data_IF_365444940960
#
_entry.id   IF_365444940960
#
_cell.length_a   1.000
_cell.length_b   1.000
_cell.length_c   1.000
_cell.angle_alpha   90.00
_cell.angle_beta   90.00
_cell.angle_gamma   90.00
#
_symmetry.space_group_name_H-M   'P 1'
#
loop_
_entity.id
_entity.type
_entity.pdbx_description
1 polymer ?
#
# COMPACT_ATOMS: atom_id res chain seq x y z
N UNK A 1 9.19 26.88 -11.73
CA UNK A 1 7.67 26.59 -11.61
C UNK A 1 7.37 25.17 -11.06
N UNK A 2 6.34 24.33 -10.10
CA UNK A 2 6.28 23.13 -9.96
C UNK A 2 4.60 23.39 -10.72
N UNK A 3 4.66 21.98 -11.58
CA UNK A 3 3.53 21.97 -12.17
C UNK A 3 2.86 20.45 -11.05
N UNK A 4 1.62 20.93 -10.92
CA UNK A 4 1.34 19.67 -10.17
C UNK A 4 0.60 18.62 -10.96
N UNK A 5 0.85 17.66 -11.20
CA UNK A 5 0.22 16.34 -12.04
C UNK A 5 -1.21 15.53 -11.04
N UNK A 6 -1.96 16.01 -11.53
CA UNK A 6 -3.29 15.44 -11.09
C UNK A 6 -3.29 13.63 -11.51
N UNK A 7 -3.02 12.53 -11.08
CA UNK A 7 -2.98 11.26 -11.40
C UNK A 7 -4.47 11.13 -11.32
N UNK A 8 -5.19 10.52 -12.15
CA UNK A 8 -6.47 9.92 -12.40
C UNK A 8 -6.15 8.59 -13.01
N UNK A 9 -6.88 7.28 -11.69
CA UNK A 9 -6.46 6.04 -12.50
C UNK A 9 -8.19 6.24 -12.71
N UNK A 10 -8.24 5.25 -13.95
CA UNK A 10 -9.66 4.34 -14.59
C UNK A 10 -9.53 3.25 -14.47
N UNK A 11 -9.98 2.15 -13.48
CA UNK A 11 -9.97 1.17 -13.44
C UNK A 11 -11.12 0.06 -14.17
N UNK A 12 -10.54 -0.08 -15.55
CA UNK A 12 -11.23 -1.41 -16.26
C UNK A 12 -10.34 -1.79 -17.64
N UNK A 13 -10.26 -2.30 -17.16
CA UNK A 13 -9.58 -3.46 -18.82
C UNK A 13 -8.28 -3.46 -18.99
N UNK A 14 -7.27 -2.11 -18.61
CA UNK A 14 -5.96 -2.26 -18.84
C UNK A 14 -5.64 -0.48 -18.37
N UNK A 15 -4.44 -0.95 -17.48
CA UNK A 15 -4.49 0.67 -16.23
C UNK A 15 -3.63 1.55 -17.14
N UNK A 16 -4.05 2.29 -18.13
CA UNK A 16 -3.46 3.79 -18.49
C UNK A 16 -3.49 4.52 -17.35
N UNK A 17 -2.46 4.94 -17.45
CA UNK A 17 -2.39 6.44 -16.53
C UNK A 17 -1.85 7.57 -17.53
N UNK A 18 -2.64 8.32 -17.09
CA UNK A 18 -2.50 10.01 -17.95
C UNK A 18 -2.08 10.76 -17.50
N UNK A 19 -0.63 11.35 -17.86
CA UNK A 19 -0.34 12.11 -17.34
C UNK A 19 -0.66 13.43 -18.16
N UNK A 20 -1.05 14.48 -17.81
CA UNK A 20 -1.43 15.80 -18.11
C UNK A 20 -0.76 17.32 -17.28
N UNK A 21 -0.10 18.04 -18.52
CA UNK A 21 0.19 19.14 -18.40
C UNK A 21 -0.99 19.96 -18.99
N UNK A 22 -0.29 21.12 -18.52
CA UNK A 22 -1.61 22.55 -19.44
C UNK A 22 -2.24 22.16 -20.83
N UNK A 23 -1.12 21.62 -22.06
CA UNK A 23 -1.14 21.29 -23.12
C UNK A 23 -0.94 20.20 -24.16
N UNK A 24 -0.72 19.11 -22.77
CA UNK A 24 -0.42 17.61 -23.35
C UNK A 24 -0.86 16.19 -22.25
N UNK A 25 -1.57 15.48 -23.29
CA UNK A 25 -1.98 13.96 -22.38
C UNK A 25 -0.79 12.56 -23.13
N UNK A 26 -0.28 12.33 -21.95
CA UNK A 26 0.69 10.72 -22.20
C UNK A 26 0.02 9.90 -21.48
N UNK A 27 -0.34 9.21 -22.21
CA UNK A 27 -1.05 7.51 -21.87
C UNK A 27 0.39 6.66 -21.63
N UNK A 28 0.67 6.06 -21.01
CA UNK A 28 1.75 5.39 -20.11
C UNK A 28 0.65 4.11 -19.15
N UNK A 29 1.29 2.53 -19.54
CA UNK A 29 1.23 1.82 -19.30
C UNK A 29 2.07 1.37 -18.74
N UNK A 30 1.45 0.99 -16.78
CA UNK A 30 2.52 0.26 -15.73
C UNK A 30 2.59 -1.40 -16.30
N UNK A 31 3.83 -2.06 -15.83
CA UNK A 31 4.60 -2.89 -16.15
C UNK A 31 5.08 -3.72 -14.59
N UNK A 32 4.89 -4.54 -14.68
CA UNK A 32 5.69 -5.32 -13.26
C UNK A 32 7.20 -6.22 -13.78
N UNK A 33 8.00 -5.63 -13.61
CA UNK A 33 8.98 -6.03 -14.28
C UNK A 33 9.69 -7.16 -13.37
N UNK A 34 9.51 -7.47 -12.27
CA UNK A 34 9.75 -8.34 -11.49
C UNK A 34 10.97 -7.46 -10.41
N UNK A 35 11.71 -8.44 -9.40
CA UNK A 35 12.38 -8.10 -8.69
C UNK A 35 12.09 -6.63 -8.11
N UNK A 36 11.08 -6.20 -7.73
CA UNK A 36 10.42 -4.95 -7.02
C UNK A 36 10.52 -3.86 -7.90
N UNK A 37 11.17 -4.16 -9.40
CA UNK A 37 11.34 -3.36 -10.47
C UNK A 37 9.74 -3.02 -10.95
N UNK A 38 9.41 -1.78 -11.17
CA UNK A 38 8.44 -1.39 -11.95
C UNK A 38 8.63 -0.13 -13.16
N UNK A 39 8.07 -0.57 -14.27
CA UNK A 39 8.18 0.36 -15.61
C UNK A 39 7.31 0.73 -16.00
N UNK A 40 7.18 2.12 -16.72
CA UNK A 40 5.97 2.63 -17.83
C UNK A 40 6.63 2.39 -19.17
N UNK A 41 5.51 1.71 -20.23
CA UNK A 41 5.81 1.74 -21.39
C UNK A 41 4.94 2.74 -21.93
N UNK A 42 5.23 3.74 -22.90
CA UNK A 42 4.48 4.81 -23.87
C UNK A 42 4.31 3.71 -24.82
N UNK A 43 3.28 4.51 -25.47
CA UNK A 43 2.91 3.51 -26.58
C UNK A 43 4.00 3.97 -28.33
N UNK A 44 3.92 3.63 -28.81
CA UNK A 44 4.73 4.36 -30.03
C UNK A 44 4.99 5.45 -30.20
N UNK A 45 3.45 5.45 -30.59
CA UNK A 45 2.57 6.57 -31.21
C UNK A 45 2.25 7.73 -30.71
N UNK A 46 2.50 7.68 -29.08
CA UNK A 46 2.39 8.90 -28.03
C UNK A 46 3.79 9.28 -27.93
N UNK A 47 4.06 10.26 -29.68
CA UNK A 47 5.90 10.96 -30.32
C UNK A 47 5.92 11.61 -29.00
N UNK A 48 6.48 12.16 -27.89
CA UNK A 48 7.35 13.18 -27.50
C UNK A 48 7.90 13.22 -28.77
N UNK A 49 8.12 14.61 -28.82
CA UNK A 49 8.33 15.10 -30.05
C UNK A 49 9.95 14.95 -29.87
N UNK A 50 10.25 14.20 -30.84
CA UNK A 50 11.91 13.65 -31.39
C UNK A 50 13.11 14.53 -30.18
N UNK A 51 13.32 14.78 -28.83
CA UNK A 51 13.83 15.25 -28.11
C UNK A 51 13.66 15.50 -26.45
N UNK A 52 12.09 15.69 -26.36
CA UNK A 52 11.27 15.86 -25.12
C UNK A 52 11.69 14.56 -24.14
N UNK A 53 11.90 15.33 -23.17
CA UNK A 53 12.32 13.86 -22.35
C UNK A 53 11.23 14.15 -20.91
N UNK A 54 10.90 12.84 -20.54
CA UNK A 54 9.91 12.16 -19.63
C UNK A 54 10.49 12.66 -18.29
N UNK A 55 10.06 13.53 -17.43
CA UNK A 55 10.64 13.93 -16.21
C UNK A 55 9.51 13.07 -14.87
N UNK A 56 9.76 12.19 -14.25
CA UNK A 56 9.04 11.59 -13.22
C UNK A 56 9.40 12.40 -12.11
N UNK A 57 8.75 13.40 -11.75
CA UNK A 57 9.39 14.14 -10.71
C UNK A 57 8.17 14.40 -9.63
N UNK A 58 8.22 14.24 -8.39
CA UNK A 58 9.44 13.19 -7.49
C UNK A 58 9.32 12.05 -8.15
N UNK A 59 10.74 11.07 -7.97
CA UNK A 59 10.02 9.77 -8.25
C UNK A 59 9.74 8.77 -7.49
N UNK A 60 9.17 7.61 -7.26
CA UNK A 60 8.46 7.62 -6.06
C UNK A 60 9.08 6.99 -5.16
N UNK A 61 9.76 7.33 -4.33
CA UNK A 61 10.56 6.82 -3.24
C UNK A 61 9.93 6.34 -1.93
N UNK A 62 9.99 5.13 -1.99
CA UNK A 62 9.55 4.29 -0.40
C UNK A 62 10.32 4.78 0.34
N UNK A 63 9.34 5.18 1.25
CA UNK A 63 9.73 5.96 1.87
C UNK A 63 10.27 5.00 3.28
N UNK A 64 8.90 3.46 3.95
CA UNK A 64 9.06 2.32 4.31
C UNK A 64 8.19 1.37 3.85
N UNK A 65 8.45 0.32 4.32
CA UNK A 65 7.38 -0.82 4.17
C UNK A 65 7.71 -2.15 5.48
N UNK A 66 6.70 -2.52 6.01
CA UNK A 66 6.78 -3.19 7.29
C UNK A 66 5.73 -4.49 7.11
N UNK A 67 6.35 -5.19 8.04
CA UNK A 67 5.72 -6.86 8.04
C UNK A 67 4.89 -6.44 9.39
N UNK A 68 3.16 -6.96 9.10
CA UNK A 68 2.57 -6.88 10.48
C UNK A 68 1.61 -8.47 10.08
N UNK A 69 2.14 -9.47 10.86
CA UNK A 69 1.52 -11.06 10.99
C UNK A 69 2.32 -11.42 11.86
N UNK A 70 1.87 -13.22 11.67
CA UNK A 70 2.74 -14.04 12.48
C UNK A 70 2.59 -15.45 11.88
N UNK A 71 2.43 -16.83 12.38
CA UNK A 71 3.19 -17.96 11.99
C UNK A 71 1.88 -18.10 11.20
N UNK A 72 0.79 -17.92 10.57
CA UNK A 72 0.07 -18.08 9.96
C UNK A 72 -0.79 -16.79 9.35
N UNK A 73 -2.07 -16.99 8.53
CA UNK A 73 -2.26 -15.92 7.87
C UNK A 73 -3.22 -14.51 8.32
N UNK A 74 -3.09 -13.33 7.71
CA UNK A 74 -3.48 -12.33 7.66
C UNK A 74 -4.03 -12.15 6.69
N UNK A 75 -5.39 -11.68 7.07
CA UNK A 75 -6.38 -10.40 5.59
C UNK A 75 -6.45 -9.46 6.42
N UNK A 76 -5.56 -8.34 5.94
CA UNK A 76 -5.56 -6.86 6.59
C UNK A 76 -7.56 -6.26 5.28
N UNK A 77 -8.54 -5.92 6.13
CA UNK A 77 -9.47 -5.61 5.35
C UNK A 77 -9.71 -4.19 5.96
N UNK A 78 -9.16 -3.19 6.21
CA UNK A 78 -9.70 -1.99 6.95
C UNK A 78 -7.77 -1.21 6.93
N UNK A 79 -7.21 0.17 7.10
CA UNK A 79 -6.47 0.99 7.37
C UNK A 79 -7.22 2.08 7.10
N UNK A 80 -6.43 3.10 8.36
CA UNK A 80 -6.94 4.19 8.53
C UNK A 80 -5.39 5.14 8.97
N UNK A 81 -5.38 6.50 9.43
CA UNK A 81 -4.49 7.22 9.77
C UNK A 81 -5.16 8.30 11.07
N UNK A 82 -4.32 9.00 11.91
CA UNK A 82 -4.81 10.22 12.71
C UNK A 82 -3.89 11.33 12.08
N UNK A 83 -4.22 12.19 12.79
CA UNK A 83 -3.61 13.56 12.45
C UNK A 83 -1.78 13.57 12.54
N UNK A 84 -1.85 12.51 13.60
CA UNK A 84 0.30 12.33 13.72
C UNK A 84 0.59 11.49 12.73
N UNK A 85 0.24 11.04 12.22
CA UNK A 85 0.32 9.99 11.04
C UNK A 85 0.44 8.35 11.53
N UNK A 86 -0.17 8.28 12.51
CA UNK A 86 0.03 6.80 13.01
C UNK A 86 -1.12 5.81 12.03
N UNK A 87 -0.64 4.85 11.69
CA UNK A 87 -1.49 4.18 11.02
C UNK A 87 -2.14 3.17 11.87
N UNK A 88 -3.48 2.97 11.48
CA UNK A 88 -4.38 2.00 12.39
C UNK A 88 -4.66 0.79 11.16
N UNK A 89 -4.59 -0.30 11.52
CA UNK A 89 -4.89 -1.98 10.51
C UNK A 89 -6.14 -2.55 11.45
N UNK A 90 -6.96 -2.75 10.75
CA UNK A 90 -7.54 -4.26 11.12
C UNK A 90 -8.00 -5.32 9.84
N UNK A 91 -8.21 -6.14 10.52
CA UNK A 91 -8.73 -7.83 10.17
C UNK A 91 -8.54 -8.98 10.52
N UNK A 92 -8.27 -10.10 9.85
CA UNK A 92 -8.51 -11.20 10.38
C UNK A 92 -7.03 -11.93 10.52
N UNK A 93 -7.11 -12.59 11.45
CA UNK A 93 -5.82 -13.66 11.76
C UNK A 93 -6.16 -14.79 12.53
N UNK A 94 -5.18 -15.83 11.55
CA UNK A 94 -5.22 -17.46 12.16
C UNK A 94 -3.99 -17.08 13.04
N UNK A 95 -2.86 -16.27 13.34
CA UNK A 95 -1.42 -16.46 14.13
C UNK A 95 -1.69 -16.47 15.63
N UNK A 96 -0.74 -17.19 16.30
CA UNK A 96 -0.83 -17.38 17.63
C UNK A 96 0.04 -16.76 18.19
N UNK A 97 1.37 -15.72 17.14
CA UNK A 97 2.06 -14.64 17.99
C UNK A 97 2.33 -13.47 16.56
N UNK A 98 2.69 -12.80 17.40
CA UNK A 98 2.96 -11.69 16.28
C UNK A 98 2.10 -10.17 16.19
N UNK A 99 0.63 -11.05 16.88
CA UNK A 99 -0.52 -9.96 16.91
C UNK A 99 -0.38 -9.02 17.99
N UNK A 100 -0.63 -9.39 19.17
CA UNK A 100 -0.88 -9.04 20.83
C UNK A 100 0.41 -7.85 20.66
N UNK A 101 0.38 -7.34 21.95
CA UNK A 101 1.48 -6.66 22.57
C UNK A 101 1.34 -6.93 23.92
N UNK A 102 2.14 -6.95 24.76
CA UNK A 102 1.64 -7.53 26.23
C UNK A 102 0.77 -6.45 26.69
N UNK A 103 -0.20 -6.82 27.75
CA UNK A 103 -0.74 -6.36 28.21
C UNK A 103 -2.20 -5.32 26.77
N UNK A 104 -2.64 -5.82 26.04
CA UNK A 104 -3.39 -5.41 25.15
C UNK A 104 -4.80 -6.10 25.87
N UNK A 105 -5.76 -5.46 24.93
CA UNK A 105 -7.34 -5.75 25.27
C UNK A 105 -7.12 -7.76 25.03
N UNK A 106 -6.82 -8.29 24.16
CA UNK A 106 -6.77 -9.82 23.73
C UNK A 106 -5.29 -9.93 23.56
N UNK A 107 -4.59 -11.23 24.27
CA UNK A 107 -3.03 -11.09 24.21
C UNK A 107 -3.12 -12.30 23.10
N UNK A 108 -3.87 -13.49 23.15
CA UNK A 108 -4.30 -14.99 22.53
C UNK A 108 -4.96 -14.76 21.53
N UNK A 109 -5.26 -15.88 20.71
CA UNK A 109 -6.11 -15.87 19.65
C UNK A 109 -7.10 -16.48 20.66
N UNK A 110 -8.30 -16.42 20.46
CA UNK A 110 -9.18 -17.00 21.14
C UNK A 110 -10.38 -18.08 20.40
N UNK A 111 -10.09 -17.63 19.09
CA UNK A 111 -11.05 -19.19 18.08
C UNK A 111 -10.61 -20.54 18.44
N UNK A 112 -11.76 -21.34 18.84
CA UNK A 112 -11.72 -22.64 18.99
C UNK A 112 -12.03 -23.38 17.64
N UNK A 113 -12.38 -22.99 16.74
CA UNK A 113 -12.94 -22.82 15.45
C UNK A 113 -11.80 -23.99 14.80
N UNK A 114 -11.65 -25.32 14.37
CA UNK A 114 -10.71 -26.32 13.38
C UNK A 114 -9.86 -25.27 12.46
N UNK A 115 -10.48 -24.07 12.03
CA UNK A 115 -9.53 -23.19 11.36
C UNK A 115 -9.51 -21.80 12.20
N UNK A 116 -8.52 -21.53 13.17
CA UNK A 116 -9.24 -20.66 14.33
C UNK A 116 -8.41 -19.14 13.32
N UNK A 117 -9.46 -18.22 13.74
CA UNK A 117 -9.31 -17.04 13.47
C UNK A 117 -9.76 -16.08 14.37
N UNK A 118 -9.06 -14.75 14.56
CA UNK A 118 -10.02 -13.81 15.47
C UNK A 118 -9.99 -12.52 14.44
N UNK A 119 -10.60 -11.62 15.12
CA UNK A 119 -10.51 -10.05 14.18
C UNK A 119 -8.61 -9.71 14.72
N UNK A 120 -8.36 -8.52 14.11
CA UNK A 120 -7.05 -7.96 15.02
C UNK A 120 -7.46 -6.39 14.62
N UNK A 121 -6.82 -5.53 15.59
CA UNK A 121 -6.35 -4.28 15.28
C UNK A 121 -5.17 -3.62 15.53
N UNK A 122 -4.49 -3.02 15.33
CA UNK A 122 -2.94 -2.65 15.60
C UNK A 122 -2.73 -1.65 14.90
N UNK A 123 -2.17 -0.69 16.03
CA UNK A 123 -1.39 1.15 15.64
C UNK A 123 0.02 0.58 15.46
N UNK A 124 0.64 1.35 14.49
CA UNK A 124 1.80 1.65 13.74
C UNK A 124 2.00 3.05 14.21
N UNK A 125 3.51 3.50 14.37
CA UNK A 125 3.55 5.02 13.68
C UNK A 125 3.76 5.33 12.75
N UNK A 126 4.57 6.54 12.33
CA UNK A 126 4.40 6.93 10.89
C UNK A 126 5.56 6.48 10.19
N UNK A 127 6.50 5.49 10.99
CA UNK A 127 7.82 5.02 10.41
C UNK A 127 7.47 3.79 10.44
N UNK A 128 6.38 2.80 10.35
CA UNK A 128 6.00 1.64 10.20
C UNK A 128 6.40 0.50 11.84
N UNK A 129 6.71 1.10 12.81
CA UNK A 129 6.85 0.32 13.95
C UNK A 129 5.51 0.37 14.55
N UNK A 130 5.45 -1.14 15.20
CA UNK A 130 3.87 -1.12 16.10
C UNK A 130 4.36 -0.60 17.54
N UNK A 131 3.37 0.38 17.58
CA UNK A 131 2.79 0.46 18.77
C UNK A 131 2.16 -0.18 19.71
N UNK A 132 0.95 -0.80 18.80
CA UNK A 132 0.23 -2.11 19.96
C UNK A 132 -0.55 -2.52 18.64
N UNK A 133 -0.86 -4.02 18.95
CA UNK A 133 -1.82 -4.85 18.36
C UNK A 133 -2.65 -5.45 19.63
N UNK A 134 -4.11 -6.26 19.52
CA UNK A 134 -4.92 -6.80 20.02
C UNK A 134 -5.36 -7.90 19.18
N UNK A 135 -6.11 -8.72 19.39
CA UNK A 135 -7.12 -9.94 19.37
C UNK A 135 -8.18 -9.10 19.77
N UNK A 136 -8.75 -9.56 18.88
CA UNK A 136 -10.55 -9.66 19.54
C UNK A 136 -11.39 -10.41 18.51
N UNK A 137 -11.70 -11.76 19.68
CA UNK A 137 -12.74 -12.95 19.06
C UNK A 137 -13.23 -13.43 19.99
#
# INVERSE_FOLDING_TARGET
MFFSINLTVYTSGATIYTFKDFNHYLNAYFSNLGDYIFGFSIPELAILSKGETLVIDPMPIRHWGTYYGGNSSEVISAVSSDSLGNIYIAGRTSSTNNIATIGAHQVNLASTFTIPTDAFVAKLNHTGNRIWGTYYG
#
